data_IF_408879709712
#
_entry.id   IF_408879709712
#
_cell.length_a   1.000
_cell.length_b   1.000
_cell.length_c   1.000
_cell.angle_alpha   90.00
_cell.angle_beta   90.00
_cell.angle_gamma   90.00
#
_symmetry.space_group_name_H-M   'P 1'
#
loop_
_entity.id
_entity.type
_entity.pdbx_description
1 polymer ?
#
# COMPACT_ATOMS: atom_id res chain seq x y z
N UNK A 1 25.25 -20.91 3.29
CA UNK A 1 24.35 -19.58 4.07
C UNK A 1 23.56 -19.67 2.78
N UNK A 2 21.99 -19.65 3.11
CA UNK A 2 21.33 -19.83 2.25
C UNK A 2 21.00 -18.29 1.35
N UNK A 3 21.64 -18.37 -0.17
CA UNK A 3 20.88 -17.70 -1.34
C UNK A 3 19.47 -16.82 -0.86
N UNK A 4 19.36 -16.25 0.08
CA UNK A 4 18.49 -15.20 -0.35
C UNK A 4 17.87 -14.51 -1.53
N UNK A 5 17.51 -15.76 -2.79
CA UNK A 5 17.09 -15.59 -4.27
C UNK A 5 17.54 -14.18 -4.47
N UNK A 6 18.47 -14.70 -5.86
CA UNK A 6 18.49 -13.57 -7.11
C UNK A 6 17.48 -13.53 -7.81
N UNK A 7 15.99 -13.56 -7.04
CA UNK A 7 14.69 -13.37 -7.94
C UNK A 7 14.63 -12.16 -8.65
N UNK A 8 15.33 -11.19 -9.22
CA UNK A 8 15.01 -9.95 -9.35
C UNK A 8 16.51 -9.63 -10.14
N UNK A 9 16.47 -9.88 -11.47
CA UNK A 9 17.72 -9.48 -11.94
C UNK A 9 17.42 -7.62 -12.09
N UNK A 10 19.09 -6.95 -11.99
CA UNK A 10 19.35 -5.89 -11.54
C UNK A 10 18.46 -4.77 -12.66
N UNK A 11 17.48 -4.89 -13.41
CA UNK A 11 17.18 -4.31 -14.50
C UNK A 11 15.23 -4.34 -13.61
N UNK A 12 14.52 -5.25 -12.94
CA UNK A 12 14.10 -5.77 -12.81
C UNK A 12 13.76 -5.26 -11.33
N UNK A 13 14.47 -4.85 -10.28
CA UNK A 13 15.08 -4.08 -8.80
C UNK A 13 14.48 -3.14 -9.27
N UNK A 14 15.10 -2.18 -10.10
CA UNK A 14 14.81 -0.79 -9.90
C UNK A 14 13.30 -0.82 -10.80
N UNK A 15 12.77 -1.75 -11.71
CA UNK A 15 11.25 -1.40 -11.85
C UNK A 15 10.30 -1.14 -10.32
N UNK A 16 11.04 -2.26 -9.76
CA UNK A 16 10.20 -2.96 -8.17
C UNK A 16 10.20 -1.54 -7.72
N UNK A 17 11.45 -0.86 -7.22
CA UNK A 17 11.84 0.26 -6.63
C UNK A 17 10.99 1.73 -6.99
N UNK A 18 10.96 1.87 -8.11
CA UNK A 18 10.04 2.96 -8.88
C UNK A 18 8.77 2.34 -8.18
N UNK A 19 7.95 1.48 -9.05
CA UNK A 19 6.59 1.32 -8.67
C UNK A 19 6.44 0.70 -7.00
N UNK A 20 7.07 1.27 -6.50
CA UNK A 20 7.03 1.04 -4.74
C UNK A 20 6.96 2.31 -3.96
N UNK A 21 7.83 3.21 -4.34
CA UNK A 21 7.93 4.64 -4.53
C UNK A 21 6.15 5.07 -4.74
N UNK A 22 5.78 5.02 -6.12
CA UNK A 22 4.74 5.09 -6.38
C UNK A 22 3.81 4.44 -5.72
N UNK A 23 3.60 3.06 -4.93
CA UNK A 23 2.35 2.95 -4.35
C UNK A 23 2.59 3.10 -2.89
N UNK A 24 3.54 3.95 -2.25
CA UNK A 24 3.73 4.62 -1.42
C UNK A 24 3.24 6.18 -1.16
N UNK A 25 3.28 6.74 -2.24
CA UNK A 25 2.66 8.15 -2.30
C UNK A 25 1.42 8.13 -2.61
N UNK A 26 0.88 7.11 -3.19
CA UNK A 26 -0.51 6.88 -4.20
C UNK A 26 -1.18 6.37 -2.62
N UNK A 27 -0.94 5.14 -2.41
CA UNK A 27 -1.52 4.48 -0.81
C UNK A 27 -2.01 5.81 0.08
N UNK A 28 -0.76 6.63 0.34
CA UNK A 28 -0.83 7.37 1.37
C UNK A 28 -1.82 8.50 1.07
N UNK A 29 -1.69 9.25 0.13
CA UNK A 29 -2.63 10.16 -0.02
C UNK A 29 -4.23 9.30 -0.28
N UNK A 30 -4.49 8.15 -0.26
CA UNK A 30 -5.25 7.36 -0.08
C UNK A 30 -6.28 7.46 1.67
N UNK A 31 -4.95 6.87 2.13
CA UNK A 31 -5.10 6.81 3.47
C UNK A 31 -5.84 8.00 4.04
N UNK A 32 -5.15 8.98 3.30
CA UNK A 32 -5.68 10.22 4.18
C UNK A 32 -6.98 10.59 4.06
N UNK A 33 -7.38 10.67 2.65
CA UNK A 33 -8.46 10.87 1.88
C UNK A 33 -9.49 9.89 2.92
N UNK A 34 -9.64 8.81 3.08
CA UNK A 34 -10.22 7.80 3.66
C UNK A 34 -10.32 8.50 5.44
N UNK A 35 -9.19 8.93 5.90
CA UNK A 35 -9.17 9.37 7.05
C UNK A 35 -10.02 10.76 7.62
N UNK A 36 -10.26 11.27 6.16
CA UNK A 36 -11.17 12.87 6.24
C UNK A 36 -12.19 12.92 5.83
N UNK A 37 -12.71 11.65 5.86
CA UNK A 37 -14.05 10.80 4.99
C UNK A 37 -14.68 11.75 4.00
N UNK A 38 -13.89 11.61 2.89
CA UNK A 38 -13.57 12.28 1.90
C UNK A 38 -15.30 11.75 0.49
N UNK A 39 -16.38 12.89 0.31
CA UNK A 39 -17.28 12.40 -0.17
C UNK A 39 -17.42 11.38 -1.79
N UNK A 40 -16.09 12.42 -2.16
CA UNK A 40 -15.62 11.67 -3.65
C UNK A 40 -15.43 9.67 -3.58
N UNK A 41 -15.26 9.20 -1.89
CA UNK A 41 -14.79 8.04 -1.88
C UNK A 41 -15.79 7.07 -1.22
N UNK A 42 -17.10 7.81 -1.12
CA UNK A 42 -18.16 7.04 -0.83
C UNK A 42 -18.61 5.91 -1.74
N UNK A 43 -18.36 5.66 -2.93
CA UNK A 43 -18.90 4.76 -4.02
C UNK A 43 -17.61 3.83 -4.28
N UNK A 44 -16.71 3.59 -3.21
CA UNK A 44 -15.71 2.83 -2.63
C UNK A 44 -15.69 2.39 -1.38
N UNK A 45 -16.85 2.50 -1.00
CA UNK A 45 -16.99 1.89 0.44
C UNK A 45 -18.24 0.74 0.09
N UNK A 46 -17.54 -0.91 0.74
CA UNK A 46 -18.85 -2.07 0.25
C UNK A 46 -19.63 -1.66 1.74
N UNK A 47 -21.05 -1.20 1.39
CA UNK A 47 -22.01 -1.69 2.78
C UNK A 47 -22.51 -3.16 2.07
N UNK A 48 -22.43 -3.96 2.80
CA UNK A 48 -23.13 -5.54 2.68
C UNK A 48 -24.44 -5.08 2.74
N UNK A 49 -25.24 -5.57 1.55
CA UNK A 49 -26.29 -5.04 0.87
C UNK A 49 -27.34 -6.06 1.86
N UNK A 50 -27.17 -5.81 2.82
CA UNK A 50 -28.76 -6.81 3.86
C UNK A 50 -29.44 -5.59 3.47
N UNK A 51 -30.72 -5.70 2.31
CA UNK A 51 -31.28 -4.82 2.23
C UNK A 51 -32.72 -4.12 3.04
N UNK A 52 -32.51 -4.23 4.23
CA UNK A 52 -33.46 -3.70 5.00
C UNK A 52 -33.40 -1.75 5.88
N UNK A 53 -31.74 -1.68 5.77
CA UNK A 53 -31.22 -0.67 6.74
C UNK A 53 -30.40 0.59 6.25
N UNK A 54 -30.58 1.70 5.84
CA UNK A 54 -30.19 2.91 5.33
C UNK A 54 -28.84 2.97 6.48
N UNK A 55 -27.79 2.63 6.20
CA UNK A 55 -26.65 2.80 6.95
C UNK A 55 -26.33 4.29 7.77
N UNK A 56 -26.42 3.84 8.99
CA UNK A 56 -26.35 5.09 9.99
C UNK A 56 -24.97 5.55 9.63
N UNK A 57 -24.60 7.49 10.46
CA UNK A 57 -23.62 7.89 10.05
C UNK A 57 -22.55 7.07 10.59
N UNK A 58 -22.94 6.76 11.63
CA UNK A 58 -21.64 6.36 12.72
C UNK A 58 -20.77 4.65 11.75
N UNK A 59 -22.14 3.84 11.03
CA UNK A 59 -21.49 3.08 10.16
C UNK A 59 -20.83 3.21 8.75
N UNK A 60 -21.04 4.42 8.81
CA UNK A 60 -20.16 4.91 7.28
C UNK A 60 -19.05 5.29 7.76
N UNK A 61 -19.04 5.94 9.03
CA UNK A 61 -17.50 6.70 9.76
C UNK A 61 -16.68 5.56 9.84
N UNK A 62 -17.17 4.07 10.61
CA UNK A 62 -16.59 2.71 10.63
C UNK A 62 -16.07 3.02 9.78
N UNK A 63 -16.83 2.47 8.25
CA UNK A 63 -16.23 1.85 7.14
C UNK A 63 -15.01 2.94 6.45
N UNK A 64 -15.13 4.13 6.65
CA UNK A 64 -14.22 5.03 6.21
C UNK A 64 -12.70 4.93 6.73
N UNK A 65 -12.68 4.56 8.16
CA UNK A 65 -11.62 4.35 9.53
C UNK A 65 -10.77 2.68 9.15
N UNK A 66 -12.14 1.69 8.82
CA UNK A 66 -11.25 0.60 8.09
C UNK A 66 -10.75 0.38 7.18
N UNK A 67 -10.78 1.03 5.85
CA UNK A 67 -10.32 1.11 4.23
C UNK A 67 -8.95 2.52 4.52
N UNK A 68 -9.03 3.36 5.50
CA UNK A 68 -8.21 4.00 5.60
C UNK A 68 -6.74 3.43 6.30
N UNK A 69 -7.25 2.70 7.41
CA UNK A 69 -6.06 1.47 8.22
C UNK A 69 -5.47 0.34 7.24
N UNK A 70 -6.12 -0.07 6.05
CA UNK A 70 -6.10 -1.11 5.01
C UNK A 70 -4.85 -0.39 4.39
N UNK A 71 -5.73 1.18 3.99
CA UNK A 71 -4.73 1.73 3.13
C UNK A 71 -2.78 1.85 3.37
N UNK A 72 -3.43 2.12 4.82
CA UNK A 72 -2.10 2.82 5.61
C UNK A 72 -1.40 1.12 6.06
N UNK A 73 -1.91 0.62 6.29
CA UNK A 73 -1.06 -0.75 6.44
C UNK A 73 -0.69 -1.19 4.78
N UNK A 74 -1.24 -1.14 4.06
CA UNK A 74 -0.42 -1.53 2.36
C UNK A 74 0.75 -0.51 2.25
N UNK A 75 0.58 0.72 2.48
CA UNK A 75 1.28 1.58 2.16
C UNK A 75 2.83 1.65 3.09
N UNK A 76 2.35 0.96 4.09
CA UNK A 76 3.90 0.44 5.02
C UNK A 76 3.78 -0.48 4.68
N UNK A 77 3.61 -1.88 3.82
CA UNK A 77 4.64 -2.65 3.17
C UNK A 77 5.10 -2.30 2.22
N UNK A 78 4.40 -1.87 1.21
CA UNK A 78 5.21 -0.64 0.21
C UNK A 78 6.78 -0.07 0.48
N UNK A 79 6.61 0.49 1.61
CA UNK A 79 7.77 0.87 2.25
C UNK A 79 8.81 0.20 2.71
N UNK A 80 8.00 -1.11 3.26
CA UNK A 80 8.87 -2.44 3.95
C UNK A 80 9.91 -2.90 2.63
N UNK A 81 9.18 -3.20 1.62
CA UNK A 81 9.33 -3.52 0.27
C UNK A 81 10.19 -2.39 -0.23
N UNK A 82 10.42 -1.51 -0.48
CA UNK A 82 11.40 -0.46 -0.53
C UNK A 82 12.67 -0.25 -0.22
N UNK A 83 12.69 -0.19 1.27
CA UNK A 83 14.15 -0.70 1.99
C UNK A 83 14.24 -1.65 1.85
N UNK A 84 13.58 -3.02 1.53
CA UNK A 84 14.25 -4.41 1.49
C UNK A 84 14.98 -4.05 0.01
N UNK A 85 14.58 -3.93 -1.07
CA UNK A 85 14.96 -4.04 -2.19
C UNK A 85 16.20 -2.68 -2.61
N UNK A 86 16.46 -1.69 -1.39
CA UNK A 86 16.97 -0.72 -1.60
C UNK A 86 18.74 -1.43 -0.73
N UNK A 87 18.42 -1.94 0.10
CA UNK A 87 19.40 -3.28 0.85
C UNK A 87 19.79 -3.71 0.03
N UNK A 88 19.01 -4.91 -1.06
CA UNK A 88 19.31 -5.79 -1.91
C UNK A 88 20.26 -4.99 -3.11
N UNK A 89 19.85 -3.94 -3.21
CA UNK A 89 20.60 -3.11 -4.19
C UNK A 89 21.94 -2.75 -3.34
N UNK A 90 21.84 -2.16 -3.20
CA UNK A 90 23.44 -1.57 -2.22
C UNK A 90 24.80 -2.75 -2.12
N UNK A 91 23.72 -3.93 -1.73
CA UNK A 91 24.63 -4.97 -1.72
C UNK A 91 24.87 -6.11 -3.17
N UNK A 92 24.07 -5.73 -3.80
CA UNK A 92 24.03 -6.60 -5.19
C UNK A 92 24.95 -6.21 -5.85
N UNK A 93 25.13 -4.65 -5.65
CA UNK A 93 26.17 -3.65 -6.41
C UNK A 93 27.47 -4.24 -6.38
N UNK A 94 27.64 -4.25 -5.14
CA UNK A 94 29.04 -4.55 -4.91
C UNK A 94 29.64 -5.99 -5.13
N UNK A 95 28.93 -6.84 -6.01
CA UNK A 95 29.34 -8.31 -6.44
C UNK A 95 29.60 -8.03 -8.27
N UNK A 96 29.90 -6.76 -8.40
CA UNK A 96 29.94 -6.50 -9.99
C UNK A 96 31.13 -6.46 -10.18
N UNK A 97 32.41 -6.34 -9.39
CA UNK A 97 33.92 -6.00 -9.27
C UNK A 97 34.73 -7.48 -9.10
#
# INVERSE_FOLDING_TARGET
MGKLCPLLGPKMSAFCMVMSVWGVIFLGILGVFFYIQAVTLFPDLHFSESHEHIPSAAEIEDKYHEKANQCWIAAGLYLVTLIGVFWQNKYNTTQIL
#
